data_IF_569443821963
#
_entry.id   IF_569443821963
#
_cell.length_a   1.000
_cell.length_b   1.000
_cell.length_c   1.000
_cell.angle_alpha   90.00
_cell.angle_beta   90.00
_cell.angle_gamma   90.00
#
_symmetry.space_group_name_H-M   'P 1'
#
loop_
_entity.id
_entity.type
_entity.pdbx_description
1 polymer ?
#
# COMPACT_ATOMS: atom_id res chain seq x y z
N UNK A 1 14.46 5.60 -8.49
CA UNK A 1 12.99 5.87 -8.60
C UNK A 1 12.56 6.28 -7.16
N UNK A 2 11.03 6.55 -7.22
CA UNK A 2 10.57 6.83 -6.20
C UNK A 2 9.02 6.46 -6.32
N UNK A 3 8.50 5.94 -5.39
CA UNK A 3 6.75 5.62 -4.99
C UNK A 3 6.16 6.79 -4.21
N UNK A 4 5.47 7.30 -4.61
CA UNK A 4 4.65 8.65 -3.69
C UNK A 4 3.24 7.69 -3.82
N UNK A 5 2.92 7.30 -2.26
CA UNK A 5 1.47 6.84 -2.04
C UNK A 5 0.60 8.11 -1.12
N UNK A 6 -0.72 7.73 -1.46
CA UNK A 6 -1.62 8.45 -0.69
C UNK A 6 -2.55 7.32 -0.33
N UNK A 7 -3.18 7.35 1.07
CA UNK A 7 -3.47 6.14 1.08
C UNK A 7 -4.66 6.54 2.72
N UNK A 8 -6.04 6.98 1.85
CA UNK A 8 -7.11 7.19 2.96
C UNK A 8 -8.21 6.01 3.62
N UNK A 9 -7.68 6.02 4.62
CA UNK A 9 -9.12 5.14 5.48
C UNK A 9 -10.15 6.16 6.19
N UNK A 10 -11.64 5.55 5.87
CA UNK A 10 -12.79 6.25 5.93
C UNK A 10 -13.67 5.60 6.70
N UNK A 11 -14.94 6.14 7.17
CA UNK A 11 -15.88 4.93 7.65
C UNK A 11 -15.75 4.68 8.82
N UNK A 12 -14.59 4.11 9.53
CA UNK A 12 -14.43 3.81 10.67
C UNK A 12 -14.51 4.39 11.83
N UNK A 13 -14.59 4.00 12.89
CA UNK A 13 -13.63 4.52 14.55
C UNK A 13 -12.64 5.31 15.17
N UNK A 14 -12.16 6.13 15.64
CA UNK A 14 -11.25 6.91 15.80
C UNK A 14 -10.50 5.56 16.56
N UNK A 15 -10.83 4.35 17.45
CA UNK A 15 -9.90 3.43 17.45
C UNK A 15 -9.74 1.86 16.93
N UNK A 16 -10.39 2.32 15.71
CA UNK A 16 -10.08 1.03 14.48
C UNK A 16 -8.55 1.27 13.91
N UNK A 17 -8.04 0.29 14.09
CA UNK A 17 -6.45 0.30 13.46
C UNK A 17 -6.69 -0.90 12.66
N UNK A 18 -5.75 -0.63 11.02
CA UNK A 18 -5.58 -1.80 10.17
C UNK A 18 -3.90 -1.57 9.72
N UNK A 19 -3.50 -2.16 9.30
CA UNK A 19 -2.03 -2.55 8.87
C UNK A 19 -2.17 -3.08 7.40
N UNK A 20 -2.10 -2.20 6.81
CA UNK A 20 -2.35 -2.38 5.10
C UNK A 20 -1.15 -2.58 4.59
N UNK A 21 -0.71 -3.81 3.92
CA UNK A 21 0.22 -4.02 3.46
C UNK A 21 -0.06 -3.43 1.61
N UNK A 22 1.66 -3.04 1.37
CA UNK A 22 2.26 -2.75 0.28
C UNK A 22 2.68 -3.26 -0.64
N UNK A 23 2.67 -3.29 -1.55
CA UNK A 23 3.52 -4.59 -2.79
C UNK A 23 3.72 -3.46 -4.00
N UNK A 24 4.70 -4.48 -4.63
CA UNK A 24 4.60 -4.04 -5.93
C UNK A 24 4.91 -5.16 -6.75
N UNK A 25 4.27 -5.01 -7.72
CA UNK A 25 3.90 -5.91 -8.90
C UNK A 25 5.31 -6.22 -10.22
N UNK A 26 5.93 -6.59 -10.46
CA UNK A 26 7.46 -6.47 -10.52
C UNK A 26 6.87 -7.07 -12.42
N UNK A 27 7.85 -6.42 -13.44
CA UNK A 27 8.08 -6.22 -15.10
C UNK A 27 7.71 -8.08 -15.43
N UNK A 28 8.04 -8.66 -14.44
CA UNK A 28 8.53 -10.30 -14.47
C UNK A 28 7.25 -11.07 -13.88
N UNK A 29 5.88 -10.24 -13.22
CA UNK A 29 4.94 -10.43 -13.46
C UNK A 29 5.34 -11.48 -11.76
N UNK A 30 6.47 -11.13 -10.82
CA UNK A 30 6.36 -11.31 -9.41
C UNK A 30 6.12 -10.10 -8.55
N UNK A 31 5.83 -10.89 -7.61
CA UNK A 31 5.14 -9.78 -6.42
C UNK A 31 6.19 -9.59 -5.23
N UNK A 32 6.37 -8.30 -4.76
CA UNK A 32 7.49 -8.25 -3.90
C UNK A 32 6.41 -7.28 -2.53
N UNK A 33 6.56 -8.16 -1.92
CA UNK A 33 5.98 -7.12 -0.13
C UNK A 33 7.04 -5.32 -0.07
N UNK A 34 6.86 -4.51 -0.10
CA UNK A 34 7.24 -3.11 0.19
C UNK A 34 7.13 -3.22 1.34
N UNK A 35 5.94 -3.29 2.32
CA UNK A 35 5.91 -2.99 3.86
C UNK A 35 4.74 -2.55 4.34
N UNK A 36 4.06 -2.00 5.36
CA UNK A 36 3.10 -2.06 5.31
C UNK A 36 2.26 -0.34 6.01
N UNK A 37 1.78 -0.12 6.17
CA UNK A 37 1.13 1.27 6.35
C UNK A 37 -0.26 1.33 7.63
N UNK A 38 0.46 1.96 8.80
CA UNK A 38 -0.12 1.73 9.53
C UNK A 38 -1.21 3.02 9.68
N UNK A 39 -2.77 2.23 9.59
CA UNK A 39 -3.86 3.47 9.88
C UNK A 39 -4.68 3.27 10.99
N UNK A 40 -5.37 4.62 11.62
CA UNK A 40 -5.71 4.60 12.94
C UNK A 40 -7.16 5.43 12.92
N UNK A 41 -7.77 5.07 13.07
CA UNK A 41 -9.17 6.16 12.73
C UNK A 41 -9.55 6.16 11.13
N UNK A 42 -10.11 7.41 11.14
CA UNK A 42 -10.23 8.49 9.30
C UNK A 42 -8.94 8.91 9.34
N UNK A 43 -8.30 8.88 8.61
CA UNK A 43 -6.81 8.97 8.68
C UNK A 43 -6.59 8.65 7.13
N UNK A 44 -5.84 9.88 6.63
CA UNK A 44 -4.87 9.82 5.36
C UNK A 44 -3.51 9.42 5.31
N UNK A 45 -2.68 8.16 4.89
CA UNK A 45 -1.39 8.19 5.40
C UNK A 45 -0.47 8.78 3.66
N UNK A 46 0.43 9.50 3.51
CA UNK A 46 0.62 9.78 2.63
C UNK A 46 2.79 9.55 3.06
N UNK A 47 3.50 9.25 1.86
CA UNK A 47 4.63 8.61 2.13
C UNK A 47 5.14 8.97 0.51
N UNK A 48 6.44 9.35 0.49
CA UNK A 48 7.36 9.01 -0.50
C UNK A 48 8.68 7.61 -0.40
N UNK A 49 8.20 6.91 -0.72
CA UNK A 49 9.43 5.87 -0.69
C UNK A 49 10.39 5.49 -1.58
N UNK A 50 11.55 5.63 -1.54
CA UNK A 50 13.09 5.10 -2.43
C UNK A 50 12.75 3.96 -2.49
N UNK A 51 13.03 3.48 -3.72
CA UNK A 51 13.01 2.14 -3.81
C UNK A 51 14.05 1.50 -4.23
N UNK A 52 14.96 1.84 -3.51
CA UNK A 52 16.12 1.32 -3.66
C UNK A 52 16.62 -0.22 -3.59
N UNK A 53 17.65 -0.39 -4.44
CA UNK A 53 17.69 -1.74 -4.46
C UNK A 53 16.82 -2.66 -5.39
N UNK A 54 15.99 -2.66 -5.61
CA UNK A 54 14.86 -3.02 -6.51
C UNK A 54 15.76 -3.66 -7.97
N UNK A 55 16.45 -4.94 -8.36
CA UNK A 55 16.66 -5.03 -9.44
C UNK A 55 15.47 -4.95 -10.75
N UNK A 56 14.88 -5.34 -10.75
CA UNK A 56 13.59 -5.43 -11.97
C UNK A 56 13.14 -3.88 -11.86
N UNK A 57 12.00 -3.69 -12.67
CA UNK A 57 11.54 -2.73 -12.65
C UNK A 57 10.10 -2.73 -12.31
N UNK A 58 9.75 -1.86 -11.37
CA UNK A 58 8.24 -2.11 -10.91
C UNK A 58 7.49 -1.43 -11.49
N UNK A 59 6.15 -2.60 -12.19
CA UNK A 59 5.40 -2.44 -13.23
C UNK A 59 4.21 -1.11 -12.24
N UNK A 60 3.69 -1.91 -11.14
CA UNK A 60 2.48 -0.91 -10.50
C UNK A 60 2.48 -1.43 -9.10
N UNK A 61 2.43 0.01 -8.08
CA UNK A 61 1.83 -0.49 -6.96
C UNK A 61 0.45 -1.27 -6.46
N UNK A 62 0.31 -2.11 -5.65
CA UNK A 62 -0.52 -2.60 -5.24
C UNK A 62 -1.16 -2.86 -3.85
N UNK A 63 -1.60 -2.86 -3.31
CA UNK A 63 -2.40 -2.78 -2.35
C UNK A 63 -3.66 -4.26 -1.93
N UNK A 64 -3.67 -4.86 -0.57
CA UNK A 64 -4.48 -6.22 -0.85
C UNK A 64 -4.41 -6.99 -1.65
N UNK A 65 -3.48 -7.06 -1.77
CA UNK A 65 -3.34 -8.09 -3.39
C UNK A 65 -3.65 -9.47 -2.76
N UNK A 66 -3.88 -9.71 -1.19
CA UNK A 66 -4.22 -11.06 -0.95
C UNK A 66 -5.37 -11.02 -0.38
N UNK A 67 -6.15 -9.98 -0.08
CA UNK A 67 -7.34 -9.88 0.53
C UNK A 67 -6.70 -9.91 1.45
N UNK A 68 -6.30 -8.82 2.00
CA UNK A 68 -5.48 -9.19 3.46
C UNK A 68 -5.94 -7.19 4.19
N UNK A 69 -6.90 -7.10 4.08
CA UNK A 69 -7.47 -5.76 3.76
C UNK A 69 -9.30 -5.98 3.99
N UNK A 70 -9.62 -5.47 5.90
CA UNK A 70 -10.65 -5.29 5.63
C UNK A 70 -12.25 -4.00 5.40
N UNK A 71 -12.19 -4.35 3.85
CA UNK A 71 -12.98 -3.09 3.86
C UNK A 71 -13.17 -3.30 1.90
N UNK A 72 -13.85 -2.37 1.26
CA UNK A 72 -14.18 -2.05 0.01
C UNK A 72 -12.57 -1.17 -0.67
N UNK A 73 -12.01 -1.86 -1.56
CA UNK A 73 -10.88 -1.06 -2.24
C UNK A 73 -11.37 -0.32 -3.63
N UNK A 74 -11.12 1.01 -3.26
CA UNK A 74 -11.08 1.71 -4.48
C UNK A 74 -9.29 2.28 -5.06
N UNK A 75 -9.46 1.91 -6.21
CA UNK A 75 -8.06 2.59 -6.67
C UNK A 75 -8.28 3.32 -7.83
N UNK A 76 -7.58 4.56 -7.78
CA UNK A 76 -8.12 5.70 -8.83
C UNK A 76 -6.77 5.94 -9.83
#
# INVERSE_FOLDING_TARGET
MVLKIKLTQSDVSNEFAMLVPLYLELSNGKVARLGSARLIGNHTFEQTIPLKGLKEKPKRAVIAYYDDVLGSIESR
#
